data_IF_829378333457
#
_entry.id   IF_829378333457
#
_cell.length_a   1.000
_cell.length_b   1.000
_cell.length_c   1.000
_cell.angle_alpha   90.00
_cell.angle_beta   90.00
_cell.angle_gamma   90.00
#
_symmetry.space_group_name_H-M   'P 1'
#
loop_
_entity.id
_entity.type
_entity.pdbx_description
1 polymer ?
#
# COMPACT_ATOMS: atom_id res chain seq x y z
N UNK A 1 -12.12 18.19 -3.57
CA UNK A 1 -11.30 17.07 -3.16
C UNK A 1 -10.22 16.46 -4.57
N UNK A 2 -9.12 16.30 -4.10
CA UNK A 2 -8.44 15.70 -5.21
C UNK A 2 -7.85 14.40 -5.09
N UNK A 3 -8.40 13.32 -5.46
CA UNK A 3 -8.18 12.42 -5.40
C UNK A 3 -6.65 12.24 -6.02
N UNK A 4 -6.26 12.58 -7.08
CA UNK A 4 -4.84 12.97 -7.49
C UNK A 4 -3.82 12.88 -6.81
N UNK A 5 -3.83 13.73 -5.64
CA UNK A 5 -2.92 14.64 -4.86
C UNK A 5 -2.88 13.46 -3.57
N UNK A 6 -4.11 12.69 -3.23
CA UNK A 6 -4.21 11.26 -1.96
C UNK A 6 -3.50 10.39 -2.95
N UNK A 7 -3.20 10.09 -3.70
CA UNK A 7 -2.16 8.76 -4.52
C UNK A 7 -1.17 9.35 -4.71
N UNK A 8 -0.70 10.79 -5.10
CA UNK A 8 0.72 11.32 -5.41
C UNK A 8 1.31 11.41 -4.05
N UNK A 9 0.38 11.71 -2.79
CA UNK A 9 1.32 11.53 -1.72
C UNK A 9 1.42 10.43 -1.26
N UNK A 10 0.94 9.76 -1.66
CA UNK A 10 1.27 7.64 -0.77
C UNK A 10 2.29 7.09 -1.78
N UNK A 11 2.25 7.74 -3.07
CA UNK A 11 3.52 7.30 -4.10
C UNK A 11 4.39 7.65 -3.62
N UNK A 12 5.08 8.60 -3.22
CA UNK A 12 5.82 9.53 -2.50
C UNK A 12 6.52 8.88 -1.52
N UNK A 13 5.38 8.52 -0.72
CA UNK A 13 5.44 8.39 0.45
C UNK A 13 6.31 6.90 0.35
N UNK A 14 5.94 6.06 -0.30
CA UNK A 14 6.83 4.41 -0.33
C UNK A 14 7.79 4.22 -1.29
N UNK A 15 8.47 5.86 -1.85
CA UNK A 15 9.55 5.47 -2.75
C UNK A 15 10.53 4.33 -2.24
N UNK A 16 11.38 4.00 -3.07
CA UNK A 16 12.67 3.13 -2.94
C UNK A 16 11.86 2.16 -1.84
N UNK A 17 11.28 1.37 -1.74
CA UNK A 17 10.90 0.43 -0.47
C UNK A 17 10.73 -0.81 -1.30
N UNK A 18 10.18 -1.04 -2.40
CA UNK A 18 10.29 -2.19 -3.45
C UNK A 18 10.83 -1.51 -4.47
N UNK A 19 10.97 -3.03 -5.46
CA UNK A 19 11.42 -2.79 -6.59
C UNK A 19 10.50 -1.90 -7.56
N UNK A 20 9.42 -2.47 -7.23
CA UNK A 20 8.22 -1.08 -7.85
C UNK A 20 7.27 -0.85 -7.16
N UNK A 21 6.28 0.23 -7.54
CA UNK A 21 5.12 0.52 -7.39
C UNK A 21 4.16 0.87 -8.32
N UNK A 22 2.85 0.04 -8.17
CA UNK A 22 1.73 -0.01 -8.86
C UNK A 22 0.76 0.79 -8.10
N UNK A 23 -0.46 1.43 -8.97
CA UNK A 23 -1.80 2.37 -8.18
C UNK A 23 -3.49 0.89 -8.74
N UNK A 24 -4.14 0.89 -7.62
CA UNK A 24 -5.16 0.54 -7.48
C UNK A 24 -5.16 -1.41 -7.63
N UNK A 25 -3.84 -1.76 -8.51
CA UNK A 25 -3.60 -3.56 -9.02
C UNK A 25 -2.65 -3.94 -9.09
N UNK A 26 -2.04 -5.37 -8.64
CA UNK A 26 -1.18 -5.78 -9.41
C UNK A 26 -1.08 -5.75 -10.31
N UNK A 27 0.14 -5.97 -11.01
CA UNK A 27 0.76 -5.92 -12.98
C UNK A 27 -0.36 -7.22 -13.31
N UNK A 28 -1.35 -7.46 -13.78
CA UNK A 28 -2.03 -9.01 -13.60
C UNK A 28 -1.91 -8.89 -15.32
N UNK A 29 -1.64 -7.89 -16.37
CA UNK A 29 -1.04 -8.20 -17.61
C UNK A 29 0.29 -8.82 -17.45
N UNK A 30 1.33 -8.66 -16.77
CA UNK A 30 2.93 -9.07 -17.20
C UNK A 30 3.01 -10.32 -16.41
N UNK A 31 3.47 -11.45 -17.18
CA UNK A 31 3.92 -12.49 -16.70
C UNK A 31 4.45 -12.81 -15.96
N UNK A 32 3.92 -13.46 -14.92
CA UNK A 32 4.80 -13.97 -13.37
C UNK A 32 6.15 -13.89 -13.28
N UNK A 33 6.36 -14.56 -14.30
CA UNK A 33 8.17 -14.43 -14.12
C UNK A 33 8.69 -13.18 -14.47
N UNK A 34 8.15 -12.44 -15.38
CA UNK A 34 8.88 -10.93 -15.54
C UNK A 34 8.38 -9.90 -14.34
N UNK A 35 7.47 -9.97 -13.32
CA UNK A 35 6.79 -9.65 -12.43
C UNK A 35 8.07 -9.10 -11.29
N UNK A 36 8.33 -7.50 -11.03
CA UNK A 36 9.91 -7.53 -10.01
C UNK A 36 9.57 -8.20 -8.60
N UNK A 37 10.67 -9.20 -8.23
CA UNK A 37 10.69 -9.61 -7.04
C UNK A 37 10.11 -9.21 -5.50
N UNK A 38 9.49 -8.03 -5.77
CA UNK A 38 8.96 -7.20 -4.73
C UNK A 38 8.25 -6.08 -5.44
N UNK A 39 6.95 -5.60 -5.12
CA UNK A 39 6.21 -4.72 -5.72
C UNK A 39 5.04 -4.09 -4.47
N UNK A 40 4.67 -2.59 -4.62
CA UNK A 40 3.71 -2.03 -3.40
C UNK A 40 2.41 -2.25 -4.82
N UNK A 41 1.42 -1.90 -3.72
CA UNK A 41 0.51 -1.92 -4.88
C UNK A 41 -0.45 -0.60 -3.62
N UNK A 42 -1.01 0.40 -4.24
CA UNK A 42 -1.54 1.48 -3.33
C UNK A 42 -2.85 1.25 -3.82
N UNK A 43 -3.87 1.42 -2.98
CA UNK A 43 -5.08 1.43 -3.13
C UNK A 43 -6.05 1.96 -2.03
N UNK A 44 -7.44 3.05 -2.68
CA UNK A 44 -7.98 3.36 -1.69
C UNK A 44 -9.39 2.68 -1.82
N UNK A 45 -9.46 1.06 -1.14
CA UNK A 45 -10.81 0.34 -1.36
C UNK A 45 -11.77 0.50 -0.90
N UNK A 46 -12.17 1.75 0.11
CA UNK A 46 -13.15 2.25 1.01
C UNK A 46 -13.42 3.26 0.53
N UNK A 47 -14.72 3.51 1.34
CA UNK A 47 -15.54 4.90 0.67
C UNK A 47 -14.51 6.34 1.11
N UNK A 48 -14.70 7.29 1.02
CA UNK A 48 -14.13 8.38 1.36
C UNK A 48 -15.41 9.14 1.61
N UNK A 49 -15.38 9.69 2.74
CA UNK A 49 -16.02 10.47 3.87
C UNK A 49 -16.12 11.75 3.74
N UNK A 50 -16.89 12.92 2.99
CA UNK A 50 -16.76 14.24 3.26
C UNK A 50 -17.24 14.72 4.69
N UNK A 51 -16.63 15.10 5.78
CA UNK A 51 -17.00 15.23 7.47
C UNK A 51 -17.59 16.74 7.22
N UNK A 52 -16.92 18.06 6.42
CA UNK A 52 -16.89 19.00 7.29
C UNK A 52 -17.36 20.07 5.18
N UNK A 53 -18.03 21.10 6.09
CA UNK A 53 -18.13 22.05 5.52
C UNK A 53 -17.68 23.14 5.08
N UNK A 54 -17.21 23.70 4.17
CA UNK A 54 -16.62 25.12 4.46
C UNK A 54 -17.30 26.46 4.23
N UNK A 55 -16.54 27.50 4.82
CA UNK A 55 -17.50 28.66 5.24
C UNK A 55 -18.16 29.03 3.39
N UNK A 56 -17.75 28.49 2.11
CA UNK A 56 -18.18 28.57 0.71
C UNK A 56 -19.38 27.49 0.48
N UNK A 57 -19.17 26.44 1.17
CA UNK A 57 -20.42 25.27 0.71
C UNK A 57 -19.58 24.25 0.28
N UNK A 58 -18.71 24.21 0.17
CA UNK A 58 -17.80 23.09 -0.39
C UNK A 58 -17.26 22.31 0.49
N UNK A 59 -17.56 21.14 0.52
CA UNK A 59 -16.30 19.86 1.47
C UNK A 59 -15.30 20.24 1.37
N UNK A 60 -14.48 19.89 2.11
CA UNK A 60 -13.09 20.30 2.13
C UNK A 60 -12.26 19.16 3.54
N UNK A 61 -13.20 18.57 3.97
CA UNK A 61 -12.31 17.47 4.94
C UNK A 61 -12.80 16.30 4.90
N UNK A 62 -11.84 15.24 4.42
CA UNK A 62 -12.33 14.37 3.69
C UNK A 62 -11.45 12.58 5.03
N UNK A 63 -12.20 11.76 4.99
CA UNK A 63 -11.17 10.66 5.61
C UNK A 63 -11.93 9.20 5.01
N UNK A 64 -10.83 8.81 4.99
CA UNK A 64 -10.94 7.49 4.22
C UNK A 64 -9.40 6.56 4.97
N UNK A 65 -9.89 4.73 4.36
CA UNK A 65 -8.84 4.28 4.57
C UNK A 65 -8.00 4.26 3.45
N UNK A 66 -6.15 3.58 3.55
CA UNK A 66 -5.26 3.64 2.27
C UNK A 66 -5.39 2.68 2.67
N UNK A 67 -4.59 1.32 1.91
CA UNK A 67 -4.13 0.41 1.48
C UNK A 67 -2.95 -0.04 1.20
N UNK A 68 -1.93 0.05 1.69
CA UNK A 68 -0.49 -0.46 0.95
C UNK A 68 -0.24 -1.75 1.34
N UNK A 69 -0.67 -2.42 0.21
CA UNK A 69 -0.16 -4.33 -0.07
C UNK A 69 1.26 -4.16 -0.68
N UNK A 70 2.01 -5.07 0.21
CA UNK A 70 3.40 -5.34 0.20
C UNK A 70 3.56 -6.88 -0.42
N UNK A 71 4.13 -7.21 -1.80
CA UNK A 71 3.98 -8.51 -2.66
C UNK A 71 5.43 -8.27 -2.57
N UNK A 72 6.14 -9.98 -2.46
CA UNK A 72 7.26 -10.18 -2.28
C UNK A 72 7.37 -11.72 -2.52
N UNK A 73 8.49 -11.87 -3.78
CA UNK A 73 8.10 -13.37 -4.59
C UNK A 73 8.51 -14.52 -3.22
N UNK A 74 7.80 -15.69 -3.49
CA UNK A 74 8.04 -16.94 -2.48
C UNK A 74 9.69 -17.50 -3.19
N UNK A 75 10.39 -17.99 -2.32
CA UNK A 75 11.22 -18.51 -2.44
C UNK A 75 11.25 -20.08 -3.44
N UNK A 76 11.97 -20.68 -3.96
CA UNK A 76 12.17 -22.02 -4.43
C UNK A 76 12.91 -22.85 -4.03
N UNK A 77 12.57 -23.79 -3.55
CA UNK A 77 13.60 -24.83 -2.47
C UNK A 77 13.06 -26.18 -2.54
N UNK A 78 14.34 -27.19 -2.57
CA UNK A 78 14.37 -28.30 -3.06
C UNK A 78 12.76 -28.92 -2.37
N UNK A 79 12.54 -28.35 -1.19
CA UNK A 79 11.55 -29.21 -0.71
C UNK A 79 9.64 -28.08 -0.85
N UNK A 80 10.28 -26.95 -0.88
CA UNK A 80 8.65 -26.11 -0.96
C UNK A 80 9.26 -25.81 -2.24
N UNK A 81 8.21 -25.10 -3.28
CA UNK A 81 8.27 -24.49 -3.91
C UNK A 81 7.76 -23.05 -4.32
N UNK A 82 7.07 -22.90 -3.26
CA UNK A 82 6.72 -21.49 -2.86
C UNK A 82 6.96 -21.75 -1.22
N UNK A 83 8.10 -21.07 -1.00
CA UNK A 83 8.25 -20.89 0.64
C UNK A 83 8.33 -19.76 0.90
N UNK A 84 7.86 -19.08 1.87
CA UNK A 84 7.74 -17.67 2.47
C UNK A 84 9.31 -17.43 2.57
N UNK A 85 9.02 -15.72 1.90
CA UNK A 85 10.34 -15.14 1.81
C UNK A 85 10.41 -14.18 3.33
N UNK A 86 10.63 -14.66 4.39
CA UNK A 86 10.06 -14.17 5.84
C UNK A 86 11.35 -12.84 5.63
N UNK A 87 12.71 -12.94 5.16
CA UNK A 87 13.13 -11.93 5.72
C UNK A 87 13.31 -10.83 4.58
N UNK A 88 12.49 -11.16 3.28
CA UNK A 88 12.33 -9.78 2.50
C UNK A 88 11.48 -9.15 3.11
N UNK A 89 10.09 -10.16 3.39
CA UNK A 89 9.01 -9.59 3.75
C UNK A 89 9.53 -8.59 4.62
N UNK A 90 9.92 -9.21 5.99
CA UNK A 90 9.57 -9.05 7.15
C UNK A 90 10.52 -7.08 7.15
N UNK A 91 11.74 -7.16 6.15
CA UNK A 91 12.34 -5.99 5.73
C UNK A 91 11.21 -4.86 5.39
N UNK A 92 10.70 -5.26 3.70
CA UNK A 92 9.89 -4.75 3.61
C UNK A 92 8.35 -3.83 4.29
N UNK A 93 8.08 -4.54 5.06
CA UNK A 93 6.90 -4.11 7.08
C UNK A 93 7.97 -3.28 7.42
N UNK A 94 8.85 -3.66 8.01
CA UNK A 94 9.40 -2.57 8.60
C UNK A 94 9.70 -1.34 7.89
N UNK A 95 9.83 -1.40 6.90
CA UNK A 95 9.84 0.11 6.16
C UNK A 95 8.86 0.97 5.59
N UNK A 96 7.84 0.14 6.03
CA UNK A 96 6.48 0.77 5.51
C UNK A 96 6.09 1.16 7.29
N UNK A 97 6.01 0.55 7.86
CA UNK A 97 5.64 0.48 9.23
C UNK A 97 6.46 2.06 9.81
N UNK A 98 7.54 2.30 8.97
CA UNK A 98 8.82 3.48 9.92
C UNK A 98 7.95 4.43 8.87
N UNK A 99 7.23 4.55 8.14
CA UNK A 99 6.90 6.10 7.44
C UNK A 99 5.32 6.54 8.45
N UNK A 100 4.94 5.82 9.16
CA UNK A 100 3.87 5.81 10.12
C UNK A 100 4.18 7.17 11.55
N UNK A 101 3.32 7.94 11.47
CA UNK A 101 2.32 8.53 10.59
C UNK A 101 2.78 9.14 9.83
N UNK A 102 1.76 8.78 8.46
CA UNK A 102 2.50 9.98 6.92
C UNK A 102 2.03 10.95 6.96
N UNK A 103 2.55 11.97 6.68
CA UNK A 103 2.27 13.37 7.45
C UNK A 103 3.00 14.24 5.95
N UNK A 104 1.89 14.79 4.97
CA UNK A 104 2.19 15.25 3.95
C UNK A 104 1.21 17.09 4.42
N UNK A 105 1.89 18.00 3.05
CA UNK A 105 0.80 18.90 3.36
C UNK A 105 -0.88 18.79 2.92
N UNK A 106 -1.35 18.02 2.23
CA UNK A 106 -2.51 17.88 2.12
C UNK A 106 -3.06 16.47 3.29
N UNK A 107 -2.50 15.56 3.83
CA UNK A 107 -3.36 14.81 4.65
C UNK A 107 -1.97 14.36 5.68
N UNK A 108 -3.06 13.28 6.83
CA UNK A 108 -2.31 12.60 7.57
C UNK A 108 -2.57 11.02 7.12
N UNK A 109 -1.34 9.90 7.59
CA UNK A 109 -2.35 8.17 7.80
C UNK A 109 -1.36 8.15 8.90
N UNK A 110 -2.61 7.47 9.47
CA UNK A 110 -2.38 7.20 11.22
C UNK A 110 -3.05 5.53 11.12
N UNK A 111 -3.18 5.14 12.58
CA UNK A 111 -3.35 3.75 13.07
C UNK A 111 -3.08 2.43 11.77
N UNK A 112 -1.92 2.43 11.52
CA UNK A 112 -1.61 1.56 10.89
C UNK A 112 -2.01 -0.09 11.37
N UNK A 113 -2.40 -0.93 10.98
CA UNK A 113 -3.00 -2.27 10.77
C UNK A 113 -2.07 -3.19 9.85
N UNK A 114 -1.55 -4.14 10.32
CA UNK A 114 -0.68 -5.15 9.41
C UNK A 114 -1.61 -6.20 9.41
N UNK A 115 -1.96 -6.90 8.37
CA UNK A 115 -2.87 -8.11 8.05
C UNK A 115 -1.69 -9.26 7.02
N UNK A 116 -1.39 -9.64 7.59
CA UNK A 116 -0.58 -11.07 6.51
C UNK A 116 -1.68 -11.67 5.77
N UNK A 117 -1.61 -11.89 4.51
CA UNK A 117 -2.19 -13.07 3.83
C UNK A 117 -1.50 -14.23 3.23
N UNK A 118 -2.15 -15.17 2.89
CA UNK A 118 -2.08 -16.27 2.24
C UNK A 118 -1.96 -15.40 0.68
N UNK A 119 -0.78 -16.48 0.19
CA UNK A 119 -0.27 -15.70 -1.19
C UNK A 119 -1.18 -15.98 -2.24
N UNK A 120 -0.48 -15.03 -2.99
CA UNK A 120 -1.79 -14.11 -4.38
C UNK A 120 -2.01 -15.74 -5.48
N UNK A 121 -1.51 -16.63 -5.57
CA UNK A 121 -1.43 -17.77 -6.03
C UNK A 121 -0.74 -17.83 -7.25
N UNK A 122 0.08 -16.73 -7.64
CA UNK A 122 1.28 -16.23 -8.50
C UNK A 122 2.47 -16.19 -8.21
N UNK A 123 2.77 -17.17 -6.56
CA UNK A 123 4.31 -17.56 -5.93
C UNK A 123 4.55 -16.22 -5.66
N UNK A 124 3.52 -15.34 -4.86
CA UNK A 124 4.34 -13.97 -3.97
C UNK A 124 3.24 -14.19 -2.69
N UNK A 125 3.83 -13.82 -1.91
CA UNK A 125 3.25 -13.38 -0.30
C UNK A 125 3.11 -11.84 -0.36
N UNK A 126 1.77 -12.24 0.43
CA UNK A 126 1.12 -10.54 0.19
C UNK A 126 1.09 -10.06 1.82
N UNK A 127 1.64 -9.04 2.12
CA UNK A 127 1.07 -8.43 3.26
C UNK A 127 0.72 -7.13 3.37
N UNK A 128 -0.88 -6.88 3.59
CA UNK A 128 -1.37 -5.29 3.81
C UNK A 128 -1.85 -4.73 5.24
N UNK A 129 -1.41 -3.13 5.02
CA UNK A 129 -0.95 -2.35 5.30
C UNK A 129 -2.06 -1.08 4.97
N UNK A 130 -2.63 -1.28 5.88
CA UNK A 130 -4.07 -0.46 6.12
C UNK A 130 -3.53 0.72 7.28
N UNK A 131 -4.23 1.97 6.90
CA UNK A 131 -4.44 3.18 7.34
C UNK A 131 -5.08 3.75 7.73
N UNK A 132 -5.44 4.91 8.60
CA UNK A 132 -6.69 5.79 8.48
C UNK A 132 -5.83 7.29 8.22
N UNK A 133 -6.47 7.89 6.64
CA UNK A 133 -6.34 9.26 6.39
C UNK A 133 -7.19 10.06 6.20
N UNK A 134 -6.68 11.13 7.19
CA UNK A 134 -7.43 12.31 7.02
C UNK A 134 -6.69 13.62 7.05
N UNK A 135 -7.83 14.10 5.81
CA UNK A 135 -6.65 15.93 5.31
C UNK A 135 -6.63 16.60 5.79
N UNK A 136 -6.31 17.46 5.96
CA UNK A 136 -5.31 18.64 6.79
C UNK A 136 -6.55 19.99 6.22
#
# INVERSE_FOLDING_TARGET
MKIKELYQGLWNAVDGICNKRYLKDRPKSVHVSERPDSYIVISLPYSIYNNEISDTGVYNDFTTTVQIEIFVRDKVSSKNPNEFNVLAMSDKVDKVMKLFPIITEQFTVTKPRVTMQDGDGDGFSVTIIQGFLRTK
#
